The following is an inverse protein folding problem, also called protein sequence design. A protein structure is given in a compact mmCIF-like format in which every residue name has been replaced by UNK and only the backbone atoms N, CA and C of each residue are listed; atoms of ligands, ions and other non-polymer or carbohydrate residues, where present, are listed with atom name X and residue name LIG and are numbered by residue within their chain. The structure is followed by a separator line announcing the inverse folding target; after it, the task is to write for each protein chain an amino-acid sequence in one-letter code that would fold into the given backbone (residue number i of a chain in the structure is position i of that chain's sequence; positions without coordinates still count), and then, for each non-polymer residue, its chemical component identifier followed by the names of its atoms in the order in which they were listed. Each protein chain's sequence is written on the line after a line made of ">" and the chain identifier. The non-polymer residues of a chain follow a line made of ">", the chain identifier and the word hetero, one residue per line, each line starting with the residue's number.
data_IF_939398587843
#
_entry.id   IF_939398587843
#
_cell.length_a   1.000
_cell.length_b   1.000
_cell.length_c   1.000
_cell.angle_alpha   90.00
_cell.angle_beta   90.00
_cell.angle_gamma   90.00
#
_symmetry.space_group_name_H-M   'P 1'
#
loop_
_entity.id
_entity.type
_entity.pdbx_description
1 polymer ?
#
# COMPACT_ATOMS: atom_id res chain seq x y z
N UNK A 1 0.66 -2.91 11.46
CA UNK A 1 0.35 -2.75 10.23
C UNK A 1 0.43 -2.25 9.17
N UNK A 2 -0.17 -0.67 9.38
CA UNK A 2 0.39 0.34 8.27
C UNK A 2 1.42 0.30 7.55
N UNK A 3 2.53 0.52 8.83
CA UNK A 3 3.76 0.87 8.71
C UNK A 3 4.68 0.03 7.62
N UNK A 4 4.36 -1.46 8.08
CA UNK A 4 4.99 -2.58 7.50
C UNK A 4 4.28 -2.75 5.52
N UNK A 5 3.19 -2.60 5.31
CA UNK A 5 3.18 -1.99 4.31
C UNK A 5 3.36 -1.55 3.27
N UNK A 6 3.73 -0.12 3.96
CA UNK A 6 4.17 0.68 2.99
C UNK A 6 5.81 0.31 2.34
N UNK A 7 6.04 -0.14 3.76
CA UNK A 7 7.74 -0.81 3.43
C UNK A 7 8.11 -1.92 2.63
N UNK A 8 6.80 -2.94 2.63
CA UNK A 8 7.19 -4.09 1.50
C UNK A 8 6.94 -3.38 0.49
N UNK A 9 5.89 -2.14 0.10
CA UNK A 9 5.72 -1.76 -1.43
C UNK A 9 7.09 -1.13 -1.95
N UNK A 10 7.74 -0.12 -0.91
CA UNK A 10 8.94 0.82 -1.11
C UNK A 10 9.87 -0.30 -2.12
N UNK A 11 10.23 -1.61 -0.67
CA UNK A 11 11.39 -2.20 -1.40
C UNK A 11 11.00 -3.12 -2.67
N UNK A 12 9.55 -3.30 -3.05
CA UNK A 12 9.01 -3.84 -4.44
C UNK A 12 9.69 -3.14 -5.42
N UNK A 13 9.14 -1.90 -5.09
CA UNK A 13 9.06 -0.58 -6.20
C UNK A 13 10.66 0.11 -6.50
N UNK A 14 11.37 -0.33 -5.51
CA UNK A 14 13.25 0.37 -5.34
C UNK A 14 13.46 -0.94 -6.40
N UNK A 15 13.40 -2.57 -6.41
CA UNK A 15 13.92 -3.40 -6.67
C UNK A 15 13.31 -3.64 -8.42
N UNK A 16 11.74 -3.79 -8.35
CA UNK A 16 11.44 -3.52 -10.08
C UNK A 16 11.82 -2.16 -10.49
N UNK A 17 12.41 -0.68 -10.07
CA UNK A 17 12.52 0.15 -10.79
C UNK A 17 13.68 -0.28 -11.23
N UNK A 18 14.74 -1.35 -11.04
CA UNK A 18 16.14 -1.17 -11.00
C UNK A 18 16.11 -2.17 -11.96
N UNK A 19 15.24 -2.85 -13.23
CA UNK A 19 15.13 -3.64 -14.55
C UNK A 19 15.32 -3.11 -15.23
N UNK A 20 16.38 -2.88 -16.02
CA UNK A 20 16.57 -2.33 -17.75
C UNK A 20 15.26 -1.91 -18.85
N UNK A 21 15.01 -1.15 -19.27
CA UNK A 21 13.95 -0.90 -20.38
C UNK A 21 12.70 -0.88 -19.58
N UNK A 22 12.29 -1.11 -18.22
CA UNK A 22 10.89 -0.97 -17.70
C UNK A 22 11.26 0.85 -17.41
N UNK A 23 9.90 1.43 -17.20
CA UNK A 23 10.03 3.14 -16.62
C UNK A 23 8.47 3.17 -15.86
N UNK A 24 9.08 3.55 -14.75
CA UNK A 24 7.58 3.29 -13.65
C UNK A 24 6.95 5.11 -14.49
N UNK A 25 5.77 5.29 -14.08
CA UNK A 25 5.04 6.63 -14.66
C UNK A 25 4.40 6.87 -13.81
N UNK A 26 3.80 8.11 -13.16
CA UNK A 26 2.45 8.21 -12.22
C UNK A 26 1.38 8.89 -12.67
N UNK A 27 1.00 8.27 -13.74
CA UNK A 27 0.04 9.01 -14.60
C UNK A 27 -0.47 7.79 -15.38
N UNK A 28 -1.91 8.19 -15.64
CA UNK A 28 -2.42 6.89 -16.56
C UNK A 28 -1.55 6.54 -18.17
N UNK A 29 -1.05 7.68 -18.70
CA UNK A 29 -0.13 7.41 -20.00
C UNK A 29 0.95 6.66 -19.17
N UNK A 30 0.98 5.14 -19.29
CA UNK A 30 2.08 4.02 -18.96
C UNK A 30 0.99 2.77 -20.04
N UNK A 31 2.06 2.04 -20.10
CA UNK A 31 1.67 0.69 -21.00
C UNK A 31 1.01 -0.48 -19.92
N UNK A 32 1.27 -0.74 -18.98
CA UNK A 32 0.80 -1.46 -18.28
C UNK A 32 0.46 -0.75 -16.69
N UNK A 33 -0.72 -1.74 -15.35
CA UNK A 33 -0.76 -1.13 -14.22
C UNK A 33 -0.42 -2.60 -13.20
N UNK A 34 0.31 -2.06 -12.21
CA UNK A 34 0.98 -2.90 -11.33
C UNK A 34 -0.48 -2.49 -10.37
N UNK A 35 -1.03 -3.62 -9.38
CA UNK A 35 -1.40 -3.27 -8.00
C UNK A 35 -0.92 -4.31 -6.77
N UNK A 36 -0.87 -4.05 -5.85
CA UNK A 36 -0.55 -5.09 -4.41
C UNK A 36 -1.90 -5.28 -3.98
N UNK A 37 -1.69 -6.67 -3.82
CA UNK A 37 -2.87 -7.27 -3.36
C UNK A 37 -2.33 -7.89 -1.89
N UNK A 38 -2.21 -7.95 -0.69
CA UNK A 38 -1.75 -8.57 0.33
C UNK A 38 -3.17 -9.33 0.74
N UNK A 39 -2.48 -11.04 1.00
CA UNK A 39 -3.71 -11.59 1.13
C UNK A 39 -3.58 -11.53 2.76
N UNK A 40 -5.41 -10.89 3.61
CA UNK A 40 -5.35 -10.84 4.69
C UNK A 40 -6.56 -11.57 4.92
N UNK A 41 -7.12 -12.43 3.76
CA UNK A 41 -8.43 -13.35 4.62
C UNK A 41 -8.18 -14.55 3.79
N UNK A 42 -8.36 -14.41 2.66
CA UNK A 42 -7.77 -16.08 1.75
C UNK A 42 -7.60 -15.28 0.70
N UNK A 43 -6.64 -16.21 0.04
CA UNK A 43 -5.92 -16.07 -1.51
C UNK A 43 -6.96 -15.35 -2.02
N UNK A 44 -7.90 -16.59 -2.64
CA UNK A 44 -9.21 -16.46 -3.77
C UNK A 44 -9.91 -15.60 -3.46
N UNK A 45 -10.44 -14.69 -1.87
CA UNK A 45 -11.35 -13.36 -2.12
C UNK A 45 -10.34 -12.42 -2.06
N UNK A 46 -9.33 -12.19 -1.70
CA UNK A 46 -8.54 -10.89 -1.90
C UNK A 46 -8.14 -10.85 -3.37
N UNK A 47 -8.00 -11.83 -4.23
CA UNK A 47 -7.52 -11.21 -5.50
C UNK A 47 -8.95 -11.44 -6.25
N UNK A 48 -9.98 -12.01 -5.91
CA UNK A 48 -11.33 -11.63 -6.51
C UNK A 48 -11.57 -10.33 -6.26
N UNK A 49 -11.76 -9.56 -4.84
CA UNK A 49 -11.95 -8.20 -4.72
C UNK A 49 -10.93 -7.24 -5.53
N UNK A 50 -9.48 -7.47 -5.55
CA UNK A 50 -8.86 -6.78 -6.32
C UNK A 50 -9.06 -6.29 -8.01
N UNK A 51 -9.40 -7.85 -8.86
CA UNK A 51 -10.12 -7.48 -9.92
C UNK A 51 -11.41 -7.07 -10.12
N UNK A 52 -12.06 -7.13 -8.99
CA UNK A 52 -13.84 -6.36 -9.17
C UNK A 52 -13.10 -5.18 -9.17
N UNK A 53 -12.41 -4.76 -8.07
CA UNK A 53 -11.91 -2.92 -8.43
C UNK A 53 -11.20 -2.62 -9.58
N UNK A 54 -10.46 -3.16 -10.03
CA UNK A 54 -9.87 -3.09 -11.72
C UNK A 54 -10.78 -3.09 -12.32
N UNK A 55 -11.69 -3.74 -12.61
CA UNK A 55 -13.09 -3.67 -13.61
C UNK A 55 -13.88 -2.52 -13.45
N UNK A 56 -14.19 -2.26 -11.74
CA UNK A 56 -14.77 -0.97 -11.96
C UNK A 56 -14.00 0.07 -11.82
N UNK A 57 -12.77 0.30 -11.75
CA UNK A 57 -12.30 1.46 -11.83
C UNK A 57 -12.07 1.84 -13.89
N UNK A 58 -12.39 1.13 -14.26
CA UNK A 58 -12.45 1.56 -16.03
C UNK A 58 -10.64 1.25 -16.31
N UNK A 59 -9.46 0.61 -15.41
CA UNK A 59 -8.63 0.38 -16.04
C UNK A 59 -8.64 -0.91 -17.36
N UNK A 60 -8.19 -0.40 -18.54
CA UNK A 60 -8.64 -1.56 -19.46
C UNK A 60 -7.25 -1.84 -20.02
N UNK A 61 -6.23 -1.36 -19.27
CA UNK A 61 -4.71 -2.01 -19.68
C UNK A 61 -4.33 -3.29 -19.32
N UNK A 62 -3.37 -3.61 -19.47
CA UNK A 62 -2.79 -4.93 -19.10
C UNK A 62 -2.47 -4.52 -17.67
N UNK A 63 -2.79 -5.81 -16.55
CA UNK A 63 -2.56 -5.09 -14.86
C UNK A 63 -1.62 -6.46 -14.60
N UNK A 64 -0.89 -6.39 -13.83
CA UNK A 64 -0.01 -7.17 -13.19
C UNK A 64 -0.51 -7.37 -11.78
N UNK A 65 -1.30 -8.11 -11.05
CA UNK A 65 -1.23 -8.52 -9.52
C UNK A 65 -0.04 -8.83 -8.86
N UNK A 66 0.87 -7.89 -8.19
CA UNK A 66 1.60 -8.74 -6.91
C UNK A 66 0.55 -9.25 -5.92
N UNK A 67 0.59 -10.61 -6.03
CA UNK A 67 0.26 -10.82 -4.51
C UNK A 67 1.21 -11.37 -3.37
N UNK A 68 0.77 -10.52 -2.28
CA UNK A 68 1.51 -10.79 -1.40
C UNK A 68 1.57 -11.61 -0.38
N UNK A 69 1.74 -12.92 -0.21
CA UNK A 69 1.67 -13.76 1.04
C UNK A 69 2.60 -13.64 2.24
N UNK A 70 1.77 -13.01 3.43
CA UNK A 70 2.35 -13.05 4.88
C UNK A 70 2.90 -14.38 5.21
N UNK A 71 4.27 -14.76 5.51
CA UNK A 71 5.22 -15.68 5.83
C UNK A 71 6.37 -15.30 6.49
N UNK A 72 6.42 -16.21 7.65
CA UNK A 72 8.18 -16.32 8.16
C UNK A 72 8.42 -16.97 7.58
N UNK A 73 8.43 -18.46 6.53
CA UNK A 73 8.90 -19.18 5.97
C UNK A 73 9.32 -18.52 4.57
N UNK A 74 10.91 -18.38 4.21
CA UNK A 74 11.75 -18.23 2.96
C UNK A 74 11.09 -19.05 1.88
N UNK A 75 10.73 -20.33 2.24
CA UNK A 75 10.37 -21.74 1.26
C UNK A 75 9.21 -21.85 1.20
N UNK A 76 8.28 -20.91 1.46
CA UNK A 76 6.90 -21.63 1.83
C UNK A 76 6.66 -21.65 0.01
N UNK A 77 5.97 -22.85 0.04
CA UNK A 77 4.73 -23.37 -1.25
C UNK A 77 4.00 -22.52 -0.79
N UNK A 78 3.23 -21.52 -2.05
CA UNK A 78 2.35 -20.57 -2.18
C UNK A 78 1.76 -21.22 -3.60
N UNK A 79 0.11 -22.11 -3.54
CA UNK A 79 -0.70 -21.71 -5.03
C UNK A 79 -0.28 -20.26 -6.05
N UNK A 80 -0.56 -21.03 -6.98
CA UNK A 80 -0.34 -20.04 -8.06
C UNK A 80 -1.73 -19.78 -8.48
N UNK A 81 -1.55 -18.00 -8.28
CA UNK A 81 -2.55 -17.40 -8.03
C UNK A 81 -3.32 -17.08 -9.35
N UNK A 82 -2.47 -17.41 -10.12
CA UNK A 82 -3.23 -16.95 -11.71
C UNK A 82 -4.56 -17.70 -11.67
N UNK A 83 -4.78 -18.70 -11.30
CA UNK A 83 -5.63 -19.85 -11.46
C UNK A 83 -7.25 -18.94 -10.58
N UNK A 84 -6.95 -18.18 -9.73
CA UNK A 84 -7.76 -17.22 -9.72
C UNK A 84 -8.11 -15.91 -10.15
N UNK A 85 -7.54 -15.61 -11.09
CA UNK A 85 -7.64 -14.06 -11.88
C UNK A 85 -8.64 -14.71 -13.08
N UNK A 86 -9.55 -13.57 -13.04
CA UNK A 86 -10.73 -14.04 -14.09
C UNK A 86 -10.76 -12.46 -14.81
N UNK A 87 -9.40 -11.76 -15.10
CA UNK A 87 -9.63 -10.90 -16.12
C UNK A 87 -8.62 -11.13 -16.97
N UNK A 88 -9.11 -10.46 -18.51
CA UNK A 88 -8.12 -10.53 -19.19
C UNK A 88 -7.10 -9.75 -19.76
N UNK A 89 -5.92 -10.12 -20.09
CA UNK A 89 -4.80 -9.44 -20.36
C UNK A 89 -4.68 -8.97 -18.13
N UNK A 90 -4.29 -9.91 -17.72
CA UNK A 90 -4.16 -9.93 -15.99
C UNK A 90 -2.92 -10.99 -15.94
N UNK A 91 -1.89 -10.68 -15.17
CA UNK A 91 -1.04 -11.32 -15.08
C UNK A 91 -0.88 -11.39 -13.20
N UNK A 92 -1.14 -12.27 -12.41
CA UNK A 92 -0.56 -12.43 -11.12
C UNK A 92 0.69 -12.80 -10.67
N UNK A 93 1.35 -12.44 -10.06
CA UNK A 93 2.86 -13.33 -9.18
C UNK A 93 2.93 -12.99 -7.74
N UNK A 94 3.05 -14.21 -7.26
CA UNK A 94 3.16 -14.36 -5.91
C UNK A 94 4.33 -14.02 -5.02
N UNK A 95 4.26 -13.31 -4.45
CA UNK A 95 5.58 -12.85 -3.76
C UNK A 95 5.16 -13.34 -1.63
N UNK A 96 6.14 -13.25 -1.65
CA UNK A 96 6.17 -13.66 -0.04
C UNK A 96 7.37 -12.39 0.49
N UNK A 97 6.22 -12.26 1.84
CA UNK A 97 6.50 -11.01 2.76
C UNK A 97 6.68 -11.27 4.04
N UNK A 98 7.40 -10.87 5.06
CA UNK A 98 7.57 -11.21 6.63
C UNK A 98 7.03 -9.43 7.11
N UNK A 99 6.38 -9.39 8.25
CA UNK A 99 5.91 -8.25 8.87
C UNK A 99 7.05 -7.18 9.04
N UNK A 100 8.07 -8.19 9.96
CA UNK A 100 9.31 -7.26 10.67
C UNK A 100 10.52 -6.48 9.31
N UNK A 101 10.98 -7.64 8.54
CA UNK A 101 11.72 -7.37 7.51
C UNK A 101 11.61 -6.88 6.30
N UNK A 102 10.02 -7.41 5.91
CA UNK A 102 9.69 -6.71 4.61
C UNK A 102 9.47 -7.83 3.73
N UNK A 103 9.70 -7.81 2.37
CA UNK A 103 9.83 -8.73 1.04
C UNK A 103 11.34 -9.44 1.49
N UNK A 104 10.83 -10.73 1.48
CA UNK A 104 11.86 -12.00 2.02
C UNK A 104 12.44 -11.62 0.54
N UNK A 105 13.88 -12.42 0.81
CA UNK A 105 14.94 -12.68 -0.27
C UNK A 105 15.29 -14.04 -0.32
N UNK A 106 14.50 -14.29 -1.58
CA UNK A 106 14.22 -16.00 -1.99
C UNK A 106 14.02 -15.83 -3.76
N UNK A 107 14.39 -17.33 -3.33
CA UNK A 107 14.04 -17.87 -5.21
C UNK A 107 12.88 -17.27 -6.11
N UNK A 108 11.40 -17.54 -4.86
CA UNK A 108 10.11 -17.00 -4.97
C UNK A 108 10.36 -15.75 -5.89
N UNK A 109 10.52 -14.76 -4.67
CA UNK A 109 10.79 -13.40 -5.35
C UNK A 109 11.31 -12.95 -6.62
N UNK A 110 12.61 -13.61 -6.40
CA UNK A 110 13.13 -13.29 -7.77
C UNK A 110 12.34 -13.99 -9.24
N UNK A 111 11.57 -15.22 -9.15
CA UNK A 111 11.13 -15.37 -10.12
C UNK A 111 9.81 -14.37 -10.62
N UNK A 112 9.48 -13.58 -9.43
CA UNK A 112 8.15 -13.06 -10.09
C UNK A 112 8.53 -11.48 -10.28
N UNK A 113 9.88 -11.05 -10.25
CA UNK A 113 10.19 -9.90 -10.55
C UNK A 113 10.74 -10.10 -12.20
N UNK A 114 11.25 -11.32 -12.27
CA UNK A 114 11.60 -12.10 -13.72
C UNK A 114 10.53 -12.49 -14.76
N UNK A 115 9.47 -13.09 -14.20
CA UNK A 115 8.00 -13.33 -14.54
C UNK A 115 7.50 -11.82 -14.85
N UNK A 116 7.33 -10.41 -13.81
CA UNK A 116 6.89 -9.45 -14.39
C UNK A 116 7.83 -8.48 -15.97
N UNK A 117 9.16 -8.73 -15.64
CA UNK A 117 10.04 -7.82 -16.72
C UNK A 117 9.48 -8.93 -17.86
N UNK A 118 9.51 -10.15 -17.96
CA UNK A 118 9.48 -10.89 -18.83
C UNK A 118 7.27 -10.97 -19.60
N UNK A 119 7.05 -10.68 -18.73
CA UNK A 119 5.40 -10.47 -19.53
C UNK A 119 5.58 -9.23 -20.21
N UNK A 120 6.12 -8.18 -19.59
CA UNK A 120 5.87 -6.54 -20.09
C UNK A 120 6.94 -6.60 -21.29
N UNK A 121 8.31 -7.42 -21.37
CA UNK A 121 8.87 -7.41 -22.69
C UNK A 121 7.72 -8.14 -23.66
N UNK A 122 7.65 -9.54 -23.32
CA UNK A 122 6.66 -10.41 -24.35
C UNK A 122 5.61 -9.78 -24.85
N UNK A 123 4.88 -8.51 -24.01
CA UNK A 123 3.64 -7.75 -24.98
C UNK A 123 4.01 -6.42 -25.61
N UNK A 124 5.54 -6.17 -25.42
CA UNK A 124 5.87 -4.61 -26.27
C UNK A 124 5.12 -3.75 -25.05
N UNK A 125 5.27 -3.98 -23.54
CA UNK A 125 4.85 -3.11 -22.41
C UNK A 125 6.47 -2.07 -21.98
N UNK A 126 6.49 -1.13 -22.16
CA UNK A 126 8.10 -0.85 -21.76
C UNK A 126 7.71 0.48 -20.68
N UNK A 127 6.45 0.77 -20.11
CA UNK A 127 5.76 1.33 -18.96
C UNK A 127 5.04 1.13 -18.38
N UNK A 128 5.19 1.60 -16.67
CA UNK A 128 3.94 1.03 -15.96
C UNK A 128 3.68 1.78 -14.67
N UNK A 129 2.15 2.06 -14.36
CA UNK A 129 2.05 2.93 -13.34
C UNK A 129 1.70 1.94 -12.12
N UNK A 130 1.46 2.60 -10.48
CA UNK A 130 0.85 1.59 -9.91
C UNK A 130 -0.82 2.06 -10.10
N UNK A 131 -1.30 1.23 -9.59
CA UNK A 131 -2.94 1.29 -9.38
C UNK A 131 -3.15 2.70 -7.95
N UNK A 132 -2.53 2.44 -7.07
CA UNK A 132 -3.02 3.76 -5.78
C UNK A 132 -2.35 4.83 -6.39
N UNK A 133 -1.24 5.09 -7.58
CA UNK A 133 -0.46 6.34 -7.77
C UNK A 133 -1.48 6.83 -8.85
N UNK A 134 -2.46 6.29 -9.62
CA UNK A 134 -3.53 7.04 -10.81
C UNK A 134 -4.12 7.70 -10.34
N UNK A 135 -4.68 8.69 -11.00
CA UNK A 135 -5.59 9.60 -10.56
C UNK A 135 -7.07 8.87 -10.74
N UNK A 136 -7.58 8.52 -9.26
CA UNK A 136 -9.08 7.86 -8.89
C UNK A 136 -10.02 7.84 -10.56
N UNK A 137 -10.60 7.23 -10.97
CA UNK A 137 -11.59 6.72 -11.92
C UNK A 137 -12.65 7.75 -11.51
N UNK A 138 -13.45 6.87 -10.32
CA UNK A 138 -14.68 7.30 -9.98
C UNK A 138 -14.59 6.67 -8.63
N UNK A 139 -15.85 7.24 -7.39
CA UNK A 139 -15.69 7.15 -6.42
C UNK A 139 -15.81 5.53 -5.84
N UNK A 140 -15.14 5.10 -4.98
CA UNK A 140 -15.62 3.79 -4.04
C UNK A 140 -17.63 3.42 -3.82
N UNK A 141 -17.79 2.36 -4.18
CA UNK A 141 -18.96 1.69 -3.94
C UNK A 141 -19.12 1.13 -3.39
N UNK A 142 -19.20 1.86 -1.89
CA UNK A 142 -19.93 1.17 -0.84
C UNK A 142 -20.95 2.52 -0.23
N UNK A 143 -22.02 2.33 -0.98
CA UNK A 143 -23.30 2.77 -0.19
C UNK A 143 -24.74 2.20 -0.30
N UNK A 144 -25.05 1.39 -0.25
CA UNK A 144 -26.71 1.52 0.53
C UNK A 144 -26.49 2.31 1.36
N UNK A 145 -27.60 3.27 1.72
CA UNK A 145 -28.20 4.33 2.02
C UNK A 145 -27.67 5.69 2.01
N UNK A 146 -28.01 6.45 1.07
CA UNK A 146 -28.63 7.81 1.37
C UNK A 146 -27.50 9.00 1.18
N UNK A 147 -27.24 9.58 -0.20
CA UNK A 147 -27.01 10.45 -0.52
C UNK A 147 -26.86 11.72 0.61
N UNK A 148 -26.36 12.37 1.47
CA UNK A 148 -25.65 13.37 1.68
C UNK A 148 -24.49 13.52 2.82
N UNK A 149 -23.36 12.96 2.75
CA UNK A 149 -22.73 12.83 3.97
C UNK A 149 -21.57 12.91 3.58
N UNK A 150 -21.18 13.06 2.10
CA UNK A 150 -19.61 13.40 1.29
C UNK A 150 -19.12 14.42 1.33
N UNK A 151 -19.49 15.87 1.07
CA UNK A 151 -18.91 17.24 1.68
C UNK A 151 -18.37 17.13 3.19
N UNK A 152 -19.18 16.82 3.93
CA UNK A 152 -18.91 16.75 5.42
C UNK A 152 -17.56 15.72 6.13
N UNK A 153 -17.99 14.15 5.18
CA UNK A 153 -16.77 13.79 5.53
C UNK A 153 -15.36 13.99 5.70
N UNK A 154 -14.98 14.63 3.61
CA UNK A 154 -13.56 15.21 3.92
C UNK A 154 -13.19 16.90 4.46
N UNK A 155 -14.42 17.11 5.20
CA UNK A 155 -13.84 18.05 5.24
C UNK A 155 -13.64 18.25 6.86
N UNK A 156 -14.75 16.90 7.46
CA UNK A 156 -14.04 16.53 9.01
C UNK A 156 -13.13 15.87 9.47
N UNK A 157 -12.79 14.74 8.23
CA UNK A 157 -11.80 14.26 8.34
C UNK A 157 -10.42 15.34 8.67
N UNK A 158 -10.29 16.12 7.44
CA UNK A 158 -9.63 17.17 7.92
C UNK A 158 -9.19 18.01 9.04
N UNK A 159 -10.89 18.40 9.06
CA UNK A 159 -10.80 19.33 10.10
C UNK A 159 -10.28 19.05 11.09
N UNK A 160 -11.11 16.73 11.66
CA UNK A 160 -10.52 16.60 12.78
C UNK A 160 -9.08 15.68 12.81
N UNK A 161 -8.28 16.17 11.67
CA UNK A 161 -6.79 15.96 11.82
C UNK A 161 -6.07 17.40 11.72
N UNK A 162 -6.63 18.31 12.03
CA UNK A 162 -6.54 19.66 11.93
C UNK A 162 -6.28 19.58 13.38
N UNK A 163 -7.94 19.42 13.70
CA UNK A 163 -7.88 19.87 15.20
C UNK A 163 -7.29 18.71 16.41
N UNK A 164 -7.47 17.47 15.97
CA UNK A 164 -6.52 16.64 17.06
C UNK A 164 -5.21 17.44 16.98
N UNK A 165 -4.40 17.42 15.95
CA UNK A 165 -2.69 18.29 16.05
C UNK A 165 -2.89 19.11 16.59
N UNK A 166 -3.93 20.02 16.42
CA UNK A 166 -3.95 21.45 17.15
C UNK A 166 -3.54 21.25 18.69
N UNK A 167 -4.52 20.51 18.94
CA UNK A 167 -4.91 20.08 20.60
C UNK A 167 -4.07 19.30 21.09
N UNK A 168 -3.86 18.03 20.35
CA UNK A 168 -2.63 17.44 20.93
C UNK A 168 -1.18 18.13 21.31
N UNK A 169 -1.35 19.18 20.84
CA UNK A 169 -0.14 20.18 20.47
C UNK A 169 -0.40 20.99 21.69
N UNK A 170 -1.32 21.72 22.32
CA UNK A 170 -1.54 22.46 23.08
C UNK A 170 -1.44 21.67 24.53
N UNK A 171 -1.69 19.94 24.64
CA UNK A 171 -2.18 19.46 25.66
C UNK A 171 -0.40 18.51 26.22
N UNK A 172 0.01 18.67 25.00
CA UNK A 172 1.36 18.35 25.08
C UNK A 172 2.85 19.11 25.81
N UNK A 173 2.18 20.70 25.17
CA UNK A 173 2.87 22.00 25.46
C UNK A 173 2.80 21.82 27.27
N UNK A 174 1.27 21.85 27.76
CA UNK A 174 0.51 21.78 29.02
C UNK A 174 1.54 21.02 30.06
N UNK A 175 1.44 19.67 29.09
CA UNK A 175 1.92 18.59 30.12
C UNK A 175 3.73 18.89 30.60
N UNK A 176 4.20 19.52 29.47
CA UNK A 176 6.17 19.86 29.63
C UNK A 176 6.09 20.97 30.45
N UNK A 177 5.58 21.95 30.49
CA UNK A 177 5.47 23.26 31.30
C UNK A 177 5.05 22.16 32.85
N UNK A 178 4.25 21.66 33.25
CA UNK A 178 3.48 21.19 34.32
C UNK A 178 5.01 20.32 34.60
N UNK A 179 5.58 19.28 34.18
CA UNK A 179 6.43 19.01 34.27
C UNK A 179 7.80 19.55 34.82
N UNK A 180 8.09 20.81 34.25
CA UNK A 180 8.84 21.98 34.16
C UNK A 180 8.95 22.06 35.51
N UNK A 181 7.79 22.43 35.97
CA UNK A 181 7.33 23.38 37.24
C UNK A 181 7.63 22.11 38.50
N UNK A 182 7.24 21.14 37.97
CA UNK A 182 7.53 19.92 39.23
C UNK A 182 8.87 20.05 39.43
N UNK A 183 9.57 19.43 38.52
CA UNK A 183 11.38 19.67 38.48
C UNK A 183 11.70 21.39 39.54
N UNK A 184 11.53 22.17 38.86
CA UNK A 184 11.49 23.01 39.61
C UNK A 184 11.21 23.84 41.64
N UNK A 185 9.70 22.81 41.55
CA UNK A 185 9.45 22.60 42.62
C UNK A 185 10.37 21.79 43.44
N UNK A 186 10.82 20.74 43.11
CA UNK A 186 12.23 19.50 43.27
C UNK A 186 13.12 20.59 43.88
N UNK A 187 14.01 21.41 42.96
CA UNK A 187 15.43 21.70 42.94
C UNK A 187 15.06 22.89 43.99
N UNK A 188 13.96 23.09 44.61
CA UNK A 188 13.92 24.31 45.57
C UNK A 188 13.25 23.52 47.02
N UNK A 189 12.98 22.04 47.19
CA UNK A 189 12.76 21.44 47.91
C UNK A 189 14.31 20.86 48.68
N UNK A 190 14.98 20.23 47.33
CA UNK A 190 16.21 19.59 47.66
C UNK A 190 17.36 21.14 47.91
N UNK A 191 17.24 22.60 48.21
CA UNK A 191 17.53 23.69 48.64
C UNK A 191 18.86 23.73 46.81
N UNK A 192 18.60 23.03 46.31
CA UNK A 192 19.75 23.33 45.13
C UNK A 192 19.67 24.33 43.97
N UNK A 193 18.63 25.13 44.34
CA UNK A 193 18.62 26.38 43.42
C UNK A 193 17.76 27.03 44.46
#
# INVERSE_FOLDING_TARGET
>A
MFKTMDLVEENFKQKLGKKRGLKQKKTHKCDAVLDFVPIVSRAGTDISAAVDRLNNSGVHKPVVLVVLHPTFDNEKVVPDSNNAVNRDNTLAVDCVFNEDVGLLKCQKNEEAFEEIAKYLKSNNLTSYAYYKDLPSPYPSSDDDETETSSLIHSTEDSLYRKFLTQKYWVVIIALLLLVLILFFVMLKVFNII
#
